data_IF_678103737881
#
_entry.id   IF_678103737881
#
_cell.length_a   1.000
_cell.length_b   1.000
_cell.length_c   1.000
_cell.angle_alpha   90.00
_cell.angle_beta   90.00
_cell.angle_gamma   90.00
#
_symmetry.space_group_name_H-M   'P 1'
#
loop_
_entity.id
_entity.type
_entity.pdbx_description
1 polymer ?
#
# COMPACT_ATOMS: atom_id res chain seq x y z
N UNK A 1 -2.99 12.16 -9.92
CA UNK A 1 -2.38 12.23 -8.71
C UNK A 1 -1.36 10.76 -8.80
N UNK A 2 -0.18 10.63 -8.06
CA UNK A 2 0.26 9.73 -7.23
C UNK A 2 0.73 10.01 -5.48
N UNK A 3 0.35 9.34 -4.86
CA UNK A 3 0.92 9.46 -3.66
C UNK A 3 2.11 8.66 -3.35
N UNK A 4 2.57 8.83 -2.03
CA UNK A 4 3.54 7.61 -1.38
C UNK A 4 3.75 8.48 -0.03
N UNK A 5 4.09 7.36 1.00
CA UNK A 5 4.89 7.75 2.28
C UNK A 5 6.39 7.22 2.27
N UNK A 6 6.84 8.69 2.84
CA UNK A 6 8.25 8.37 2.86
C UNK A 6 8.76 8.16 4.22
N UNK A 7 9.60 7.08 4.18
CA UNK A 7 10.32 7.07 5.74
C UNK A 7 11.13 8.19 6.67
N UNK A 8 10.40 8.43 7.32
CA UNK A 8 10.81 10.14 8.13
C UNK A 8 11.59 9.52 9.26
N UNK A 9 11.58 8.41 9.82
CA UNK A 9 11.90 8.04 11.16
C UNK A 9 10.58 7.26 12.18
N UNK A 10 9.57 7.75 11.89
CA UNK A 10 8.40 7.91 12.62
C UNK A 10 7.16 6.63 11.82
N UNK A 11 6.40 6.14 12.79
CA UNK A 11 5.97 4.48 12.47
C UNK A 11 5.04 5.10 11.06
N UNK A 12 4.58 6.47 10.70
CA UNK A 12 3.38 6.23 9.72
C UNK A 12 4.19 7.15 8.99
N UNK A 13 5.30 7.60 9.18
CA UNK A 13 5.94 8.39 7.69
C UNK A 13 5.43 9.39 7.48
N UNK A 14 5.89 10.21 6.07
CA UNK A 14 5.60 11.53 5.52
C UNK A 14 4.43 11.07 4.28
N UNK A 15 3.34 11.53 4.47
CA UNK A 15 3.01 11.72 3.14
C UNK A 15 3.51 12.67 2.10
N UNK A 16 3.76 12.41 0.69
CA UNK A 16 4.39 13.11 -0.60
C UNK A 16 3.66 13.07 -1.64
N UNK A 17 3.48 14.10 -2.49
CA UNK A 17 2.76 13.59 -4.29
C UNK A 17 3.69 13.27 -5.03
N UNK A 18 3.51 12.54 -5.59
CA UNK A 18 4.94 11.86 -6.52
C UNK A 18 4.75 12.72 -7.84
N UNK A 19 5.82 13.26 -8.60
CA UNK A 19 5.57 13.21 -9.97
C UNK A 19 5.26 12.26 -11.26
N UNK A 20 4.17 12.42 -12.01
CA UNK A 20 3.95 11.70 -13.02
C UNK A 20 5.03 10.43 -13.45
N UNK A 21 6.52 10.73 -13.66
CA UNK A 21 7.84 10.42 -14.04
C UNK A 21 8.14 9.41 -13.00
N UNK A 22 7.91 9.82 -11.61
CA UNK A 22 8.59 9.58 -10.89
C UNK A 22 9.65 9.51 -10.49
N UNK A 23 10.13 11.05 -11.12
CA UNK A 23 11.03 11.52 -10.79
C UNK A 23 11.53 12.42 -9.53
N UNK A 24 10.37 13.04 -9.22
CA UNK A 24 10.28 14.31 -7.96
C UNK A 24 9.24 14.04 -6.96
N UNK A 25 9.31 14.70 -5.90
CA UNK A 25 7.97 14.95 -5.11
C UNK A 25 7.70 16.05 -4.47
N UNK A 26 6.62 16.42 -3.61
CA UNK A 26 6.24 17.68 -3.30
C UNK A 26 6.25 17.16 -1.83
N UNK A 27 6.32 18.17 -1.07
CA UNK A 27 5.77 17.90 0.81
C UNK A 27 4.43 17.70 0.44
N UNK A 28 3.52 17.25 1.23
CA UNK A 28 2.18 17.56 1.83
C UNK A 28 1.74 17.62 2.84
N UNK A 29 2.75 17.88 3.79
CA UNK A 29 2.66 18.27 5.12
C UNK A 29 1.44 19.44 5.76
N UNK A 30 1.58 20.26 4.74
CA UNK A 30 0.69 21.31 5.02
C UNK A 30 -1.26 20.94 4.31
N UNK A 31 -1.33 19.88 3.76
CA UNK A 31 -2.44 19.34 3.20
C UNK A 31 -2.67 18.18 4.08
N UNK A 32 -2.12 17.29 4.24
CA UNK A 32 -2.26 16.17 5.63
C UNK A 32 -0.72 16.05 6.14
N UNK A 33 -0.46 15.70 7.34
CA UNK A 33 0.89 14.88 7.81
C UNK A 33 1.09 13.10 6.83
N UNK A 34 0.22 12.64 6.90
CA UNK A 34 0.37 11.09 6.93
C UNK A 34 -1.02 10.98 5.74
N UNK A 35 -0.62 9.62 4.71
CA UNK A 35 -1.43 9.01 4.05
C UNK A 35 -2.66 8.61 4.98
N UNK A 36 -2.78 8.28 6.22
CA UNK A 36 -3.96 7.96 6.93
C UNK A 36 -4.83 8.91 7.10
N UNK A 37 -4.11 10.14 7.58
CA UNK A 37 -5.17 11.49 8.06
C UNK A 37 -5.23 12.11 6.67
N UNK A 38 -5.00 11.41 5.42
CA UNK A 38 -5.28 12.12 4.15
C UNK A 38 -6.55 11.52 3.79
N UNK A 39 -6.32 9.76 3.82
CA UNK A 39 -7.73 9.37 3.63
C UNK A 39 -8.63 9.51 4.58
N UNK A 40 -8.49 9.68 5.77
CA UNK A 40 -9.70 9.88 6.45
C UNK A 40 -10.53 11.71 6.59
N UNK A 41 -9.60 12.44 5.96
CA UNK A 41 -10.18 13.49 5.36
C UNK A 41 -10.31 13.58 4.10
N UNK A 42 -10.06 12.63 3.23
CA UNK A 42 -10.24 12.30 1.43
C UNK A 42 -10.90 13.68 0.71
N UNK A 43 -12.23 13.46 1.22
CA UNK A 43 -13.53 14.92 0.24
C UNK A 43 -13.02 15.99 0.02
N UNK A 44 -11.85 16.34 1.09
CA UNK A 44 -11.87 18.02 1.39
C UNK A 44 -9.76 17.86 1.15
N UNK A 45 -9.42 17.03 1.45
CA UNK A 45 -7.57 16.80 1.12
C UNK A 45 -7.39 16.26 0.14
N UNK A 46 -8.52 15.56 -0.91
CA UNK A 46 -8.00 14.79 -2.58
C UNK A 46 -8.34 16.30 -3.24
N UNK A 47 -8.56 17.17 -3.29
CA UNK A 47 -8.35 17.93 -3.83
C UNK A 47 -7.67 19.15 -4.26
N UNK A 48 -7.17 19.28 -2.95
CA UNK A 48 -5.31 19.97 -2.35
C UNK A 48 -4.55 19.22 -2.75
N UNK A 49 -4.43 17.97 -2.51
CA UNK A 49 -3.36 17.19 -2.96
C UNK A 49 -3.72 16.80 -4.87
N UNK A 50 -4.32 17.47 -5.38
CA UNK A 50 -4.71 17.43 -6.78
C UNK A 50 -4.11 18.40 -7.17
N UNK A 51 -3.96 19.51 -6.81
CA UNK A 51 -3.92 20.78 -7.07
C UNK A 51 -2.24 20.99 -6.91
N UNK A 52 -1.69 20.33 -5.79
CA UNK A 52 -0.21 19.98 -5.42
C UNK A 52 0.39 19.32 -6.70
N UNK A 53 -0.02 17.78 -6.84
CA UNK A 53 0.20 17.10 -8.13
C UNK A 53 0.39 17.91 -9.44
N UNK A 54 -0.57 18.84 -9.60
CA UNK A 54 -0.82 19.66 -10.94
C UNK A 54 0.35 20.42 -11.42
N UNK A 55 0.77 21.60 -9.66
CA UNK A 55 1.83 22.15 -10.06
C UNK A 55 3.16 21.83 -10.26
N UNK A 56 3.38 20.37 -9.36
CA UNK A 56 4.30 19.49 -9.55
C UNK A 56 4.79 19.32 -10.99
N UNK A 57 3.52 18.45 -11.61
CA UNK A 57 3.93 18.12 -13.04
C UNK A 57 4.08 18.90 -13.47
N UNK A 58 3.25 20.44 -13.76
CA UNK A 58 3.83 21.55 -14.88
C UNK A 58 4.89 22.19 -14.54
N UNK A 59 6.03 21.54 -13.82
CA UNK A 59 7.13 22.10 -13.43
C UNK A 59 6.92 24.16 -12.70
N UNK A 60 6.27 24.41 -12.01
CA UNK A 60 5.65 25.43 -11.71
C UNK A 60 6.52 25.31 -9.93
N UNK A 61 6.50 24.16 -9.56
CA UNK A 61 6.91 23.80 -8.08
C UNK A 61 8.27 22.60 -8.65
N UNK A 62 9.60 23.08 -8.37
CA UNK A 62 10.81 21.99 -8.46
C UNK A 62 10.52 21.11 -7.86
N UNK A 63 9.67 20.85 -6.67
CA UNK A 63 10.01 19.28 -5.80
C UNK A 63 11.51 18.78 -5.61
N UNK A 64 11.42 17.86 -4.62
CA UNK A 64 12.65 17.37 -4.69
C UNK A 64 13.06 15.72 -5.05
N UNK A 65 14.63 15.55 -5.43
CA UNK A 65 14.14 14.01 -6.14
C UNK A 65 13.51 12.79 -5.10
N UNK A 66 12.71 12.18 -6.03
CA UNK A 66 12.07 10.91 -5.34
C UNK A 66 12.73 9.27 -5.51
N UNK A 67 13.70 9.29 -4.28
CA UNK A 67 13.90 8.06 -4.33
C UNK A 67 13.03 6.88 -3.90
N UNK A 68 12.82 5.95 -5.04
CA UNK A 68 11.55 4.70 -4.55
C UNK A 68 12.35 3.97 -3.39
N UNK A 69 13.43 3.75 -2.84
CA UNK A 69 14.03 3.09 -1.60
C UNK A 69 13.87 3.71 -0.36
N UNK A 70 13.57 4.83 -0.73
CA UNK A 70 13.49 5.63 1.11
C UNK A 70 11.24 5.60 0.89
N UNK A 71 11.34 4.86 -0.11
CA UNK A 71 9.10 5.26 0.07
C UNK A 71 9.56 3.82 1.54
N UNK A 72 8.13 4.15 2.07
CA UNK A 72 7.40 3.33 3.18
C UNK A 72 6.20 2.64 2.20
N UNK A 73 5.72 1.35 3.14
CA UNK A 73 4.25 1.04 3.01
C UNK A 73 3.27 2.31 2.45
N UNK A 74 2.43 1.96 1.77
CA UNK A 74 1.56 3.04 1.70
C UNK A 74 0.52 3.59 3.23
N UNK A 75 0.47 2.63 4.12
CA UNK A 75 -0.14 2.65 5.19
C UNK A 75 0.71 1.83 6.13
N UNK A 76 2.24 2.36 6.71
CA UNK A 76 2.53 1.30 7.35
C UNK A 76 1.86 1.11 8.88
N UNK A 77 1.00 1.57 8.76
CA UNK A 77 0.30 1.15 10.39
C UNK A 77 -1.35 1.06 10.04
N UNK A 78 -1.31 0.33 8.61
CA UNK A 78 -2.92 0.07 8.35
C UNK A 78 -3.71 -0.73 9.61
N UNK A 79 -4.60 -0.70 9.99
CA UNK A 79 -5.41 -1.14 11.04
C UNK A 79 -5.87 -2.73 10.33
N UNK A 80 -6.29 -2.86 9.88
CA UNK A 80 -6.39 -4.38 9.08
C UNK A 80 -5.86 -4.26 7.56
N UNK A 81 -5.08 -5.47 7.03
CA UNK A 81 -5.22 -5.94 5.79
C UNK A 81 -5.90 -7.27 5.44
N UNK A 82 -6.85 -7.35 4.03
CA UNK A 82 -7.62 -8.04 4.10
C UNK A 82 -7.50 -8.10 2.40
N UNK A 83 -7.39 -9.67 2.25
CA UNK A 83 -7.39 -10.00 0.42
C UNK A 83 -8.98 -10.93 -0.05
N UNK A 84 -9.52 -10.08 -0.86
CA UNK A 84 -10.98 -10.56 -1.23
C UNK A 84 -10.89 -11.66 -2.43
N UNK A 85 -10.87 -12.63 -2.10
CA UNK A 85 -9.94 -13.69 -3.42
C UNK A 85 -11.49 -13.65 -4.43
N UNK A 86 -12.19 -13.08 -4.93
CA UNK A 86 -13.68 -12.68 -5.27
C UNK A 86 -13.43 -12.79 -6.96
N UNK A 87 -12.37 -13.00 -7.27
CA UNK A 87 -12.12 -13.47 -9.18
C UNK A 87 -12.07 -14.54 -9.34
N UNK A 88 -13.49 -14.90 -10.16
CA UNK A 88 -13.67 -16.32 -10.29
C UNK A 88 -12.79 -17.17 -11.18
N UNK A 89 -12.55 -16.62 -11.89
CA UNK A 89 -11.08 -17.51 -13.09
C UNK A 89 -10.27 -17.50 -12.64
N UNK A 90 -9.65 -17.03 -11.55
CA UNK A 90 -8.22 -16.81 -10.77
C UNK A 90 -8.31 -17.96 -9.39
N UNK A 91 -9.42 -18.30 -8.84
CA UNK A 91 -9.66 -19.55 -7.48
C UNK A 91 -10.10 -20.56 -8.69
N UNK A 92 -10.46 -20.65 -9.89
CA UNK A 92 -10.86 -21.84 -10.20
C UNK A 92 -9.38 -22.42 -11.02
N UNK A 93 -8.72 -21.74 -11.80
CA UNK A 93 -7.31 -22.22 -11.86
C UNK A 93 -6.32 -22.92 -10.62
N UNK A 94 -6.29 -21.87 -9.39
CA UNK A 94 -6.21 -22.39 -8.14
C UNK A 94 -6.11 -23.28 -7.88
N UNK A 95 -7.41 -23.80 -7.89
CA UNK A 95 -8.29 -24.75 -7.40
C UNK A 95 -7.96 -26.13 -8.42
N UNK A 96 -7.77 -26.36 -9.83
CA UNK A 96 -7.55 -27.00 -10.84
C UNK A 96 -6.19 -27.66 -10.54
N UNK A 97 -4.95 -26.16 -10.49
CA UNK A 97 -3.69 -26.88 -10.21
C UNK A 97 -3.32 -27.75 -8.63
N UNK A 98 -4.28 -27.42 -7.80
CA UNK A 98 -4.32 -28.38 -6.81
C UNK A 98 -5.30 -29.61 -6.52
N UNK A 99 -6.09 -29.79 -7.79
CA UNK A 99 -6.92 -31.22 -7.73
C UNK A 99 -8.49 -30.99 -7.43
N UNK A 100 -8.65 -29.85 -6.55
CA UNK A 100 -9.64 -29.56 -6.30
C UNK A 100 -10.60 -28.63 -6.47
N UNK A 101 -12.18 -29.43 -6.51
CA UNK A 101 -13.44 -28.86 -7.09
C UNK A 101 -13.75 -27.34 -6.56
N UNK A 102 -14.23 -26.62 -7.26
CA UNK A 102 -14.97 -25.21 -6.64
C UNK A 102 -16.17 -25.63 -5.97
N UNK A 103 -16.12 -25.08 -4.57
CA UNK A 103 -17.11 -25.10 -3.61
C UNK A 103 -18.37 -24.03 -4.01
N UNK A 104 -19.87 -24.72 -3.74
CA UNK A 104 -20.74 -24.77 -3.84
C UNK A 104 -20.85 -22.83 -3.23
N UNK A 105 -20.54 -22.64 -2.05
CA UNK A 105 -20.48 -21.90 -1.19
C UNK A 105 -19.48 -20.57 -2.09
N UNK A 106 -18.66 -20.71 -3.02
CA UNK A 106 -17.75 -19.72 -3.55
C UNK A 106 -18.78 -18.30 -4.04
N UNK A 107 -20.22 -18.83 -4.44
CA UNK A 107 -20.94 -18.09 -5.01
C UNK A 107 -22.26 -17.49 -4.40
N UNK A 108 -21.51 -17.46 -3.02
CA UNK A 108 -22.97 -16.74 -2.23
C UNK A 108 -21.82 -16.29 -1.09
N UNK A 109 -20.88 -16.43 -1.17
CA UNK A 109 -19.96 -16.47 0.49
C UNK A 109 -18.70 -15.67 0.04
N UNK A 110 -18.64 -14.76 -0.13
CA UNK A 110 -16.88 -14.10 -0.05
C UNK A 110 -16.05 -14.71 0.89
N UNK A 111 -14.91 -15.55 -0.51
CA UNK A 111 -13.51 -15.98 0.03
C UNK A 111 -12.40 -14.72 0.84
N UNK A 112 -12.41 -14.34 1.93
CA UNK A 112 -11.80 -13.19 2.79
C UNK A 112 -10.75 -13.76 3.53
N UNK A 113 -8.76 -13.55 2.63
CA UNK A 113 -8.04 -13.66 3.88
C UNK A 113 -7.95 -12.67 4.34
N UNK A 114 -8.23 -12.94 5.87
CA UNK A 114 -7.45 -11.20 7.05
C UNK A 114 -6.10 -11.84 7.42
N UNK A 115 -5.43 -11.07 7.29
CA UNK A 115 -3.60 -10.74 7.15
C UNK A 115 -3.42 -9.65 8.50
N UNK A 116 -2.57 -9.54 8.81
CA UNK A 116 -1.95 -8.67 9.73
C UNK A 116 -2.30 -7.09 10.10
N UNK A 117 -2.18 -6.41 10.69
CA UNK A 117 -1.96 -5.29 10.84
C UNK A 117 -0.66 -4.40 11.45
N UNK A 118 -0.88 -2.81 11.36
CA UNK A 118 0.27 -1.96 12.36
C UNK A 118 1.81 -2.28 11.70
N UNK A 119 2.79 -3.28 11.32
CA UNK A 119 3.80 -3.45 10.66
C UNK A 119 3.97 -3.50 9.21
N UNK A 120 3.63 -3.09 8.04
CA UNK A 120 3.85 -3.57 6.99
C UNK A 120 5.41 -2.82 6.54
N UNK A 121 6.18 -3.33 5.74
CA UNK A 121 7.25 -3.33 5.47
C UNK A 121 7.37 -2.57 4.46
N UNK A 122 8.10 -1.90 4.15
CA UNK A 122 8.71 -0.98 2.80
C UNK A 122 8.30 -1.86 1.45
N UNK A 123 8.09 -1.48 0.21
CA UNK A 123 7.73 -2.38 -1.08
C UNK A 123 9.54 -2.75 -1.22
N UNK A 124 10.51 -2.18 -0.88
CA UNK A 124 11.89 -2.42 -1.41
C UNK A 124 12.70 -3.40 0.04
N UNK A 125 12.06 -3.30 0.96
CA UNK A 125 13.26 -3.56 2.12
C UNK A 125 13.19 -4.77 2.71
N UNK A 126 14.42 -5.49 2.26
CA UNK A 126 14.80 -7.49 2.66
C UNK A 126 13.38 -7.56 3.58
N UNK A 127 13.20 -8.56 2.80
CA UNK A 127 12.47 -9.58 4.36
C UNK A 127 13.34 -10.55 4.73
N UNK A 128 13.48 -10.15 6.16
CA UNK A 128 14.47 -10.82 7.07
C UNK A 128 13.72 -11.96 7.32
N UNK A 129 14.69 -13.26 6.66
CA UNK A 129 14.01 -14.33 7.40
C UNK A 129 15.12 -15.12 8.28
N UNK A 130 14.35 -15.30 9.95
CA UNK A 130 14.91 -16.21 11.15
C UNK A 130 14.46 -17.25 10.80
N UNK A 131 15.86 -18.10 10.27
CA UNK A 131 15.57 -19.80 10.83
C UNK A 131 14.63 -20.67 12.00
N UNK A 132 15.14 -19.64 13.08
CA UNK A 132 14.26 -19.94 14.26
C UNK A 132 13.05 -19.59 14.31
N UNK A 133 12.15 -18.52 13.96
CA UNK A 133 10.64 -18.06 14.40
C UNK A 133 10.61 -17.76 12.96
N UNK A 134 10.71 -17.54 11.76
CA UNK A 134 9.56 -17.36 10.80
C UNK A 134 9.99 -18.83 9.59
N UNK A 135 10.78 -19.92 10.23
CA UNK A 135 10.52 -20.97 9.32
C UNK A 135 8.79 -21.52 9.23
N UNK A 136 8.23 -21.59 8.61
CA UNK A 136 6.85 -22.00 8.41
C UNK A 136 6.88 -23.21 9.51
N UNK A 137 5.75 -23.19 9.95
CA UNK A 137 5.82 -24.30 11.43
C UNK A 137 5.24 -25.66 10.47
N UNK A 138 6.25 -26.93 11.04
CA UNK A 138 5.95 -27.82 10.03
C UNK A 138 4.33 -28.07 10.77
N UNK A 139 3.17 -28.51 9.77
CA UNK A 139 2.21 -29.04 9.66
C UNK A 139 2.35 -30.07 10.29
N UNK A 140 2.00 -30.47 11.49
CA UNK A 140 1.84 -32.03 11.81
C UNK A 140 0.23 -32.77 10.94
#
# INVERSE_FOLDING_TARGET
>A
MKLATLNDGSRDGKLVVVSRDLARYAAAANIAQTMQAALEGWESIAPRLQTLSDTLNSGEIGGEPFDQEAAHSPLPRAYQWADGSAYVNHVALVRQARGAEMPESFWTDPLMYQGGSDDFLPPRAPIRICLLYTSPSPRD
#
